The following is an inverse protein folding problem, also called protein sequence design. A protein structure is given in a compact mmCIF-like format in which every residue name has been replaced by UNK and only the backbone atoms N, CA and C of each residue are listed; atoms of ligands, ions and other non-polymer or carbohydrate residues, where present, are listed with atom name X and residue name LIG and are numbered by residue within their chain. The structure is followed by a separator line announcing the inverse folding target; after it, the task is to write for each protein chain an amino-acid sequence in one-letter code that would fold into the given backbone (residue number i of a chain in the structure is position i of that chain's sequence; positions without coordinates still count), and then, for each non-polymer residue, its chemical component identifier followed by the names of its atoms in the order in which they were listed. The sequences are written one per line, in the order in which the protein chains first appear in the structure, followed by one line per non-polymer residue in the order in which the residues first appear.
data_IF_619861336719
#
_entry.id   IF_619861336719
#
_cell.length_a   1.000
_cell.length_b   1.000
_cell.length_c   1.000
_cell.angle_alpha   90.00
_cell.angle_beta   90.00
_cell.angle_gamma   90.00
#
_symmetry.space_group_name_H-M   'P 1'
#
loop_
_entity.id
_entity.type
_entity.pdbx_description
1 polymer ?
#
# COMPACT_ATOMS: atom_id res chain seq x y z
N UNK A 1 -9.73 -14.02 -19.71
CA UNK A 1 -9.10 -13.63 -18.05
C UNK A 1 -8.15 -13.44 -17.97
N UNK A 2 -8.03 -12.28 -17.49
CA UNK A 2 -6.73 -11.35 -17.55
C UNK A 2 -6.32 -11.75 -16.34
N UNK A 3 -5.44 -12.53 -15.83
CA UNK A 3 -4.72 -12.46 -14.52
C UNK A 3 -4.08 -11.47 -13.74
N UNK A 4 -4.87 -10.36 -13.12
CA UNK A 4 -4.24 -9.48 -12.39
C UNK A 4 -2.81 -10.54 -11.78
N UNK A 5 -1.73 -10.56 -12.34
CA UNK A 5 -0.37 -10.37 -11.79
C UNK A 5 -0.43 -9.89 -10.68
N UNK A 6 -0.54 -10.50 -9.40
CA UNK A 6 0.00 -10.39 -7.82
C UNK A 6 1.22 -9.37 -8.56
N UNK A 7 1.17 -8.03 -8.05
CA UNK A 7 1.82 -6.61 -8.18
C UNK A 7 3.15 -7.43 -7.83
N UNK A 8 3.84 -7.49 -8.88
CA UNK A 8 5.03 -8.74 -9.19
C UNK A 8 5.59 -8.54 -7.47
N UNK A 9 5.82 -9.59 -6.75
CA UNK A 9 5.98 -9.43 -5.30
C UNK A 9 7.74 -8.98 -5.39
N UNK A 10 8.05 -8.14 -5.92
CA UNK A 10 9.49 -8.28 -5.88
C UNK A 10 10.82 -9.18 -4.74
N UNK A 11 10.93 -10.06 -4.62
CA UNK A 11 11.69 -10.96 -4.02
C UNK A 11 12.30 -10.02 -2.74
N UNK A 12 12.17 -10.23 -1.55
CA UNK A 12 13.12 -9.47 -0.66
C UNK A 12 14.45 -9.39 -0.78
N UNK A 13 15.12 -10.22 -1.59
CA UNK A 13 16.65 -10.23 -2.79
C UNK A 13 16.42 -9.12 -3.27
N UNK A 14 16.12 -9.32 -3.85
CA UNK A 14 15.47 -8.22 -5.17
C UNK A 14 15.35 -6.63 -4.56
N UNK A 15 14.77 -6.52 -4.24
CA UNK A 15 15.04 -5.03 -3.13
C UNK A 15 16.32 -4.92 -2.71
N UNK A 16 16.81 -5.36 -1.53
CA UNK A 16 18.07 -5.43 -0.54
C UNK A 16 18.91 -5.32 -1.96
N UNK A 17 19.26 -6.08 -2.92
CA UNK A 17 20.05 -5.80 -4.09
C UNK A 17 20.36 -4.34 -4.81
N UNK A 18 18.39 -3.90 -5.31
CA UNK A 18 18.83 -2.47 -6.09
C UNK A 18 18.79 -1.39 -4.87
N UNK A 19 18.64 -1.31 -3.50
CA UNK A 19 19.66 -0.34 -2.42
C UNK A 19 20.84 -0.41 -1.97
N UNK A 20 21.46 -2.01 -2.67
CA UNK A 20 23.14 -1.90 -2.27
C UNK A 20 24.08 -0.59 -2.94
N UNK A 21 23.76 -0.06 -2.11
CA UNK A 21 24.72 1.49 -2.01
C UNK A 21 23.92 2.77 -2.20
N UNK A 22 22.68 2.75 -1.72
CA UNK A 22 21.30 3.69 -1.25
C UNK A 22 22.02 3.97 0.23
N UNK A 23 22.81 5.34 -0.12
CA UNK A 23 23.43 5.60 1.11
C UNK A 23 24.97 5.96 1.25
N UNK A 24 25.77 5.88 -0.40
CA UNK A 24 27.00 6.33 -0.89
C UNK A 24 26.88 7.65 -0.81
N UNK A 25 26.43 8.52 -0.25
CA UNK A 25 26.94 9.81 -0.04
C UNK A 25 27.79 9.74 1.53
N UNK A 26 29.05 9.57 1.93
CA UNK A 26 30.51 10.07 2.55
C UNK A 26 30.19 9.82 4.03
N UNK A 27 29.41 8.25 4.21
CA UNK A 27 29.61 7.93 5.27
C UNK A 27 29.99 6.21 5.85
N UNK A 28 31.22 6.39 6.13
CA UNK A 28 31.73 5.48 6.18
C UNK A 28 31.59 4.00 7.05
N UNK A 29 30.16 4.64 7.70
CA UNK A 29 29.44 3.29 8.58
C UNK A 29 27.94 3.88 8.85
N UNK A 30 27.16 2.91 8.70
CA UNK A 30 25.80 3.54 8.13
C UNK A 30 25.25 2.64 9.74
N UNK A 31 25.35 3.64 10.93
CA UNK A 31 25.20 3.35 11.93
C UNK A 31 23.36 3.89 12.61
N UNK A 32 22.62 3.04 12.30
CA UNK A 32 21.23 3.66 12.59
C UNK A 32 20.86 3.68 14.43
N UNK A 33 20.37 4.79 14.73
CA UNK A 33 19.74 4.81 16.25
C UNK A 33 18.15 5.26 15.46
N UNK A 34 17.31 5.00 17.08
CA UNK A 34 16.04 5.03 17.09
C UNK A 34 16.56 6.56 17.78
N UNK A 35 15.60 7.70 17.40
CA UNK A 35 14.95 9.11 17.99
C UNK A 35 13.80 9.02 18.70
N UNK A 36 13.50 9.77 19.66
CA UNK A 36 12.40 9.80 20.16
C UNK A 36 11.67 11.11 19.85
N UNK A 37 10.73 10.87 18.64
CA UNK A 37 10.77 12.63 18.61
C UNK A 37 9.28 13.23 19.19
N UNK A 38 9.45 14.46 19.61
CA UNK A 38 8.96 15.59 20.25
C UNK A 38 7.19 15.11 19.98
N UNK A 39 6.49 14.81 21.12
CA UNK A 39 5.03 15.24 20.88
C UNK A 39 4.17 16.13 19.57
N UNK A 40 3.83 15.68 18.87
CA UNK A 40 2.90 16.45 17.70
C UNK A 40 4.10 16.79 16.70
N UNK A 41 5.51 16.42 16.67
CA UNK A 41 6.31 16.17 15.63
C UNK A 41 6.34 15.55 14.58
N UNK A 42 5.75 14.22 14.81
CA UNK A 42 5.40 13.05 14.00
C UNK A 42 4.34 13.39 13.24
N UNK A 43 3.62 14.03 13.59
CA UNK A 43 2.10 14.74 12.76
C UNK A 43 2.25 15.08 11.09
N UNK A 44 2.15 13.72 10.17
CA UNK A 44 1.74 14.09 9.00
C UNK A 44 0.57 14.94 8.61
N UNK A 45 0.76 15.61 7.44
CA UNK A 45 -0.18 16.36 7.02
C UNK A 45 -1.19 15.70 6.55
N UNK A 46 -2.54 15.56 6.71
CA UNK A 46 -3.43 14.99 6.07
C UNK A 46 -3.42 15.68 4.31
N UNK A 47 -3.51 14.45 3.78
CA UNK A 47 -3.13 15.13 1.80
C UNK A 47 -4.75 14.72 1.15
N UNK A 48 -5.09 15.69 0.62
CA UNK A 48 -6.20 15.72 0.03
C UNK A 48 -6.13 15.95 -1.42
N UNK A 49 -6.69 14.99 -2.15
CA UNK A 49 -7.11 14.35 -3.44
C UNK A 49 -6.76 15.65 -4.19
N UNK A 50 -5.12 15.75 -5.29
CA UNK A 50 -4.31 16.92 -6.03
C UNK A 50 -3.89 17.57 -5.37
N UNK A 51 -3.16 17.71 -4.17
CA UNK A 51 -2.40 18.35 -2.94
C UNK A 51 -1.23 17.83 -3.88
N UNK A 52 -0.11 18.24 -4.12
CA UNK A 52 1.30 17.53 -3.92
C UNK A 52 2.24 17.96 -3.06
N UNK A 53 1.95 17.87 -1.50
CA UNK A 53 3.29 18.11 -0.48
C UNK A 53 3.49 16.44 0.01
N UNK A 54 4.67 16.91 -0.11
CA UNK A 54 5.69 15.58 0.29
C UNK A 54 5.22 14.56 1.05
N UNK A 55 4.30 15.02 1.70
CA UNK A 55 3.61 14.03 3.56
C UNK A 55 4.43 13.63 4.28
N UNK A 56 5.79 13.94 3.98
CA UNK A 56 6.84 14.48 4.91
C UNK A 56 6.32 15.03 6.32
N UNK A 57 6.30 14.14 7.90
CA UNK A 57 6.21 14.78 9.29
C UNK A 57 7.16 15.86 9.27
N UNK A 58 7.41 16.77 10.30
CA UNK A 58 7.68 18.01 10.42
C UNK A 58 9.18 17.54 10.80
N UNK A 59 9.53 16.33 11.88
CA UNK A 59 10.65 15.95 12.09
C UNK A 59 11.28 15.36 11.20
N UNK A 60 10.85 14.55 9.84
CA UNK A 60 11.51 13.90 8.90
C UNK A 60 11.89 15.60 8.15
N UNK A 61 11.18 16.13 8.19
CA UNK A 61 11.64 17.28 7.37
C UNK A 61 12.69 18.44 8.02
N UNK A 62 12.68 18.77 9.09
CA UNK A 62 13.80 19.22 10.16
C UNK A 62 15.16 18.42 10.02
N UNK A 63 14.95 16.85 10.23
CA UNK A 63 16.18 16.01 10.06
C UNK A 63 16.75 16.01 8.40
N UNK A 64 15.90 16.23 7.41
CA UNK A 64 16.35 15.91 6.18
C UNK A 64 17.01 17.48 5.93
N UNK A 65 16.44 18.49 6.39
CA UNK A 65 17.17 19.73 6.08
C UNK A 65 18.63 19.90 6.99
N UNK A 66 18.69 18.87 8.18
CA UNK A 66 19.87 19.06 8.49
C UNK A 66 21.10 18.36 7.93
N UNK A 67 20.48 17.59 6.76
CA UNK A 67 21.35 16.94 6.17
C UNK A 67 21.43 15.09 7.03
N UNK A 68 20.53 15.09 7.80
CA UNK A 68 20.78 13.59 8.00
C UNK A 68 19.69 12.38 7.30
N UNK A 69 19.83 11.49 7.21
CA UNK A 69 19.18 10.64 6.75
C UNK A 69 18.56 9.98 7.50
N UNK A 70 16.92 10.49 7.49
CA UNK A 70 15.93 10.01 8.13
C UNK A 70 14.76 8.76 7.39
N UNK A 71 14.57 7.72 8.38
CA UNK A 71 13.46 6.71 8.23
C UNK A 71 12.69 6.63 9.30
N UNK A 72 11.12 7.36 8.50
CA UNK A 72 9.95 6.64 9.42
C UNK A 72 9.34 5.88 9.00
N UNK A 73 9.33 4.58 9.33
CA UNK A 73 8.03 3.88 9.05
C UNK A 73 6.71 3.93 9.36
N UNK A 74 5.62 3.98 8.26
CA UNK A 74 4.52 4.68 8.37
C UNK A 74 3.46 4.10 7.37
N UNK A 75 2.35 4.08 7.41
CA UNK A 75 1.22 3.31 6.56
C UNK A 75 0.57 4.76 6.27
N UNK A 76 -0.51 4.56 5.28
CA UNK A 76 -1.58 5.10 4.59
C UNK A 76 -2.68 4.73 5.33
N UNK A 77 -3.67 5.03 5.53
CA UNK A 77 -5.25 4.73 5.60
C UNK A 77 -5.99 6.00 4.81
N UNK A 78 -7.12 5.64 3.89
CA UNK A 78 -7.92 6.01 3.51
C UNK A 78 -9.01 6.18 4.17
N UNK A 79 -9.46 7.77 4.63
CA UNK A 79 -11.09 7.59 5.34
C UNK A 79 -11.87 8.49 4.45
N UNK A 80 -13.07 8.67 4.31
CA UNK A 80 -14.02 9.14 3.58
C UNK A 80 -14.36 10.19 4.91
N UNK A 81 -14.43 11.49 4.24
CA UNK A 81 -15.23 12.56 5.18
C UNK A 81 -16.63 12.31 5.36
N UNK A 82 -17.39 11.76 6.45
CA UNK A 82 -18.38 11.59 6.56
C UNK A 82 -19.74 12.84 5.63
N UNK A 83 -19.31 14.24 5.99
CA UNK A 83 -19.85 15.21 5.74
C UNK A 83 -19.66 15.55 4.09
N UNK A 84 -18.62 15.85 3.39
CA UNK A 84 -18.17 15.93 2.75
C UNK A 84 -17.92 14.76 1.43
N UNK A 85 -17.71 14.09 1.70
CA UNK A 85 -18.26 12.94 1.15
C UNK A 85 -16.71 12.53 0.35
N UNK A 86 -15.67 13.53 0.59
CA UNK A 86 -14.69 13.11 -0.27
C UNK A 86 -13.29 12.46 0.46
N UNK A 87 -12.55 11.83 0.11
CA UNK A 87 -11.72 10.95 0.21
C UNK A 87 -9.98 11.90 1.10
N UNK A 88 -9.90 11.35 2.15
CA UNK A 88 -8.47 11.91 2.43
C UNK A 88 -7.99 10.52 3.23
N UNK A 89 -6.56 11.12 2.55
CA UNK A 89 -5.37 9.87 2.83
C UNK A 89 -4.72 10.49 4.05
N UNK A 90 -4.64 9.76 5.07
CA UNK A 90 -3.70 10.17 6.46
C UNK A 90 -2.54 8.78 6.44
N UNK A 91 -1.54 9.57 6.31
CA UNK A 91 -0.23 8.78 7.10
C UNK A 91 -0.18 8.91 8.57
N UNK A 92 -0.11 7.49 8.79
CA UNK A 92 0.48 7.49 9.97
C UNK A 92 1.72 6.86 10.53
N UNK A 93 2.45 6.62 11.61
CA UNK A 93 3.90 6.06 11.81
C UNK A 93 3.74 5.06 12.78
N UNK A 94 4.43 3.67 12.27
CA UNK A 94 4.33 2.55 12.47
C UNK A 94 4.40 2.52 14.29
N UNK A 95 6.11 3.32 14.08
CA UNK A 95 5.95 3.69 15.66
C UNK A 95 5.60 4.50 16.06
N UNK A 96 4.84 5.06 16.92
CA UNK A 96 4.60 5.88 17.90
C UNK A 96 5.74 6.67 18.59
N UNK A 97 6.14 7.71 18.30
CA UNK A 97 7.38 8.65 19.11
C UNK A 97 8.35 8.40 18.18
N UNK A 98 8.46 7.12 17.62
CA UNK A 98 10.33 6.94 17.43
C UNK A 98 10.19 6.52 15.61
N UNK A 99 11.02 7.23 15.44
CA UNK A 99 11.87 7.28 13.81
C UNK A 99 13.44 7.06 14.25
N UNK A 100 14.10 6.61 13.33
CA UNK A 100 15.36 6.35 12.85
C UNK A 100 16.39 6.57 11.66
N UNK A 101 17.24 7.19 12.60
CA UNK A 101 18.60 7.97 11.80
C UNK A 101 19.67 7.56 11.41
N UNK A 102 20.17 7.61 10.35
CA UNK A 102 21.50 7.53 10.47
C UNK A 102 22.25 8.96 10.83
N UNK A 103 22.95 8.14 12.05
CA UNK A 103 24.34 9.52 12.64
C UNK A 103 25.59 9.12 11.52
N UNK A 104 26.10 8.52 11.27
CA UNK A 104 27.02 8.42 10.19
C UNK A 104 28.29 9.10 11.21
N UNK A 105 29.42 9.88 10.66
CA UNK A 105 30.73 10.65 11.74
C UNK A 105 30.07 11.68 12.59
N UNK A 106 28.42 11.91 12.44
CA UNK A 106 28.02 12.87 13.24
C UNK A 106 27.76 12.67 14.69
N UNK A 107 27.92 13.50 15.62
CA UNK A 107 27.64 13.59 16.86
C UNK A 107 26.06 13.49 17.45
N UNK A 108 26.12 12.60 18.26
CA UNK A 108 24.49 12.52 18.58
C UNK A 108 24.13 13.96 19.44
N UNK A 109 24.40 14.58 19.58
CA UNK A 109 24.36 15.92 20.25
C UNK A 109 23.76 16.89 19.40
N UNK A 110 24.08 16.79 17.63
CA UNK A 110 24.01 17.50 16.60
C UNK A 110 21.69 16.88 16.43
N UNK A 111 21.96 15.45 16.59
CA UNK A 111 20.57 14.93 16.14
C UNK A 111 19.50 15.73 17.39
N UNK A 112 20.41 15.54 18.76
CA UNK A 112 19.35 15.88 19.85
C UNK A 112 19.26 17.26 19.84
N UNK A 113 19.74 18.28 18.80
CA UNK A 113 19.74 19.72 19.23
C UNK A 113 18.94 20.03 17.75
N UNK A 114 18.34 18.94 16.81
CA UNK A 114 17.29 18.97 15.95
C UNK A 114 15.77 19.80 16.48
N UNK A 115 14.67 20.49 15.65
CA UNK A 115 13.32 20.80 16.61
C UNK A 115 12.75 19.68 15.88
N UNK A 116 12.04 19.16 16.97
CA UNK A 116 10.51 17.69 16.80
C UNK A 116 11.72 16.78 17.54
N UNK A 117 12.88 16.99 17.57
CA UNK A 117 13.41 15.84 18.21
C UNK A 117 13.50 16.18 19.94
N UNK A 118 13.41 14.71 20.35
CA UNK A 118 13.38 15.00 21.90
C UNK A 118 14.65 14.22 22.58
N UNK A 119 14.95 12.84 21.96
CA UNK A 119 16.17 12.43 23.01
C UNK A 119 16.50 11.02 21.84
N UNK A 120 17.92 10.63 21.87
CA UNK A 120 18.12 9.32 21.62
C UNK A 120 17.58 8.22 22.02
N UNK A 121 17.32 7.36 21.64
CA UNK A 121 17.18 5.83 22.50
C UNK A 121 18.49 5.26 22.98
N UNK A 122 18.62 4.86 24.79
CA UNK A 122 19.92 4.66 24.85
C UNK A 122 19.42 3.70 25.68
N UNK A 123 20.00 2.69 26.37
CA UNK A 123 19.68 1.48 26.84
C UNK A 123 20.72 1.29 28.16
N UNK A 124 20.32 0.85 29.33
CA UNK A 124 21.35 1.16 30.73
C UNK A 124 21.85 -0.95 30.47
N UNK A 125 23.02 -1.34 30.14
CA UNK A 125 23.17 -2.81 31.02
C UNK A 125 23.32 -2.85 32.31
N UNK A 126 22.53 -3.41 32.85
CA UNK A 126 23.05 -4.02 34.65
C UNK A 126 24.20 -3.77 35.27
N UNK A 127 25.19 -3.75 34.49
CA UNK A 127 26.66 -3.76 34.83
C UNK A 127 27.40 -2.44 34.25
N UNK A 128 26.78 -1.26 33.78
CA UNK A 128 27.19 -0.37 33.08
C UNK A 128 26.68 0.59 33.70
N UNK A 129 27.65 1.67 34.04
CA UNK A 129 27.11 2.96 34.65
C UNK A 129 26.92 4.04 33.38
N UNK A 130 26.60 3.87 32.68
CA UNK A 130 26.66 4.69 31.61
C UNK A 130 25.71 4.43 30.71
N UNK A 131 24.28 5.33 30.33
CA UNK A 131 23.33 4.92 29.32
C UNK A 131 24.03 5.10 28.12
N UNK A 132 24.35 4.05 26.77
CA UNK A 132 24.96 3.38 25.26
C UNK A 132 23.76 4.08 24.86
N UNK A 133 23.85 4.62 23.43
CA UNK A 133 22.78 4.50 22.26
C UNK A 133 22.42 3.04 21.87
N UNK A 134 21.45 2.62 21.62
CA UNK A 134 20.99 1.45 20.86
C UNK A 134 21.50 2.14 19.07
N UNK A 135 22.00 0.94 19.20
CA UNK A 135 22.36 0.65 17.81
C UNK A 135 21.39 -0.05 16.61
N UNK A 136 21.01 0.10 15.64
CA UNK A 136 20.50 -0.71 14.89
C UNK A 136 20.88 -1.40 13.29
N UNK A 137 21.41 -2.68 13.08
CA UNK A 137 22.23 -2.40 11.90
C UNK A 137 21.09 -2.32 10.91
N UNK A 138 21.94 -2.05 9.58
CA UNK A 138 21.38 -1.57 8.49
C UNK A 138 20.67 -2.77 8.04
N UNK A 139 20.55 -4.25 8.15
CA UNK A 139 20.10 -4.83 7.70
C UNK A 139 18.25 -4.88 8.84
N UNK A 140 18.15 -4.32 9.88
CA UNK A 140 17.51 -4.68 10.63
C UNK A 140 16.22 -3.13 9.82
N UNK A 141 16.57 -2.53 9.32
CA UNK A 141 16.36 -0.76 9.20
C UNK A 141 15.75 -1.37 7.52
N UNK A 142 16.72 -2.56 6.45
CA UNK A 142 16.38 -2.87 5.42
C UNK A 142 15.05 -3.47 5.39
N UNK A 143 14.98 -4.72 6.34
CA UNK A 143 13.81 -4.98 6.67
C UNK A 143 12.80 -4.45 6.70
N UNK A 144 12.57 -3.00 7.97
CA UNK A 144 11.93 -2.50 8.27
C UNK A 144 10.86 -1.62 7.35
N UNK A 145 12.08 -1.35 6.21
CA UNK A 145 11.59 -0.59 4.73
C UNK A 145 11.02 -1.66 3.97
N UNK A 146 11.54 -2.81 3.51
CA UNK A 146 10.75 -3.73 2.74
C UNK A 146 9.17 -3.76 3.36
N UNK A 147 9.01 -4.03 4.60
CA UNK A 147 7.15 -3.98 5.41
C UNK A 147 6.94 -2.64 4.88
N UNK A 148 7.53 -1.52 5.05
CA UNK A 148 6.93 -0.30 4.85
C UNK A 148 6.71 -0.46 3.32
N UNK A 149 7.13 -0.88 2.38
CA UNK A 149 6.85 -0.52 0.83
C UNK A 149 5.94 -1.62 0.96
N UNK A 150 5.51 -3.08 0.92
CA UNK A 150 4.46 -3.86 0.77
C UNK A 150 3.64 -3.16 0.90
N UNK A 151 3.59 -2.35 2.35
CA UNK A 151 2.57 -1.60 3.14
C UNK A 151 2.03 -0.57 2.02
N UNK A 152 2.67 -0.01 1.38
CA UNK A 152 2.72 0.54 0.10
C UNK A 152 2.08 0.53 -0.79
N UNK A 153 2.41 -0.56 -1.27
CA UNK A 153 2.01 -1.08 -2.07
C UNK A 153 0.40 -2.01 -2.38
N UNK A 154 0.38 -2.75 -0.90
CA UNK A 154 -0.63 -2.87 -0.62
C UNK A 154 -1.73 -1.86 -0.58
N UNK A 155 -1.29 -0.36 -0.40
CA UNK A 155 -2.48 0.63 -0.08
C UNK A 155 -2.47 1.05 -1.83
N UNK A 156 -1.91 0.83 -2.48
CA UNK A 156 -1.85 1.48 -3.83
C UNK A 156 -3.29 0.60 -4.81
N UNK A 157 -2.65 -0.79 -4.22
CA UNK A 157 -3.84 -1.60 -5.20
C UNK A 157 -5.16 -1.24 -4.77
N UNK A 158 -4.89 -1.58 -3.33
CA UNK A 158 -6.70 -0.91 -2.75
C UNK A 158 -7.10 0.46 -2.64
N UNK A 159 -6.36 0.70 -3.07
CA UNK A 159 -6.90 2.39 -4.15
C UNK A 159 -7.39 2.29 -5.13
N UNK A 160 -6.78 2.04 -6.28
CA UNK A 160 -6.89 1.57 -7.45
C UNK A 160 -7.54 0.73 -7.64
N UNK A 161 -8.10 -0.89 -7.31
CA UNK A 161 -9.52 -1.20 -6.94
C UNK A 161 -10.69 -0.61 -6.89
N UNK A 162 -10.41 0.04 -5.59
CA UNK A 162 -11.75 1.02 -5.18
C UNK A 162 -11.98 2.48 -6.14
N UNK A 163 -11.28 3.22 -6.86
CA UNK A 163 -11.86 4.15 -7.67
C UNK A 163 -11.97 3.09 -9.24
N UNK A 164 -11.65 1.74 -9.51
CA UNK A 164 -12.20 1.27 -10.66
C UNK A 164 -14.08 0.77 -10.23
N UNK A 165 -13.97 0.18 -8.33
CA UNK A 165 -15.18 0.32 -8.67
C UNK A 165 -16.63 1.69 -8.60
N UNK A 166 -15.67 2.93 -7.87
CA UNK A 166 -16.17 4.11 -8.04
C UNK A 166 -16.51 4.38 -9.68
N UNK A 167 -16.20 4.24 -10.42
CA UNK A 167 -16.05 4.55 -12.02
C UNK A 167 -17.16 3.57 -12.51
N UNK A 168 -17.64 2.01 -12.25
CA UNK A 168 -18.29 1.24 -12.57
C UNK A 168 -19.43 1.59 -12.08
N UNK A 169 -19.22 2.50 -10.49
CA UNK A 169 -21.07 2.61 -9.90
C UNK A 169 -21.15 3.97 -10.89
N UNK A 170 -20.87 5.21 -10.77
CA UNK A 170 -20.77 5.78 -11.51
C UNK A 170 -21.30 5.91 -12.74
N UNK A 171 -20.62 5.38 -13.50
CA UNK A 171 -21.04 4.59 -14.97
C UNK A 171 -22.73 4.36 -15.12
N UNK A 172 -22.63 3.26 -13.90
CA UNK A 172 -24.03 2.66 -14.12
C UNK A 172 -25.27 3.68 -13.21
N UNK A 173 -24.59 4.29 -12.21
CA UNK A 173 -25.83 5.65 -12.00
C UNK A 173 -25.86 6.53 -13.67
N UNK A 174 -24.83 6.65 -14.11
CA UNK A 174 -25.18 7.83 -15.20
C UNK A 174 -26.10 7.15 -16.52
N UNK A 175 -25.68 5.39 -16.52
CA UNK A 175 -27.05 4.87 -17.49
C UNK A 175 -28.21 4.90 -17.11
N UNK A 176 -28.60 5.34 -15.99
CA UNK A 176 -29.73 5.70 -15.22
C UNK A 176 -30.15 4.32 -15.11
N UNK A 177 -31.11 4.00 -13.31
CA UNK A 177 -31.79 2.71 -13.44
C UNK A 177 -32.05 1.94 -14.36
N UNK A 178 -32.01 0.28 -15.17
CA UNK A 178 -32.12 0.11 -16.50
C UNK A 178 -33.53 0.40 -16.21
N UNK A 179 -34.23 0.72 -16.99
CA UNK A 179 -35.56 0.95 -17.66
C UNK A 179 -36.11 -0.44 -17.13
N UNK A 180 -35.75 -1.40 -17.29
CA UNK A 180 -36.51 -2.68 -17.59
C UNK A 180 -35.96 -3.78 -16.03
N UNK A 181 -35.33 -2.82 -14.68
CA UNK A 181 -35.40 -3.97 -13.88
C UNK A 181 -36.57 -4.89 -13.49
N UNK A 182 -37.79 -4.41 -13.76
CA UNK A 182 -39.00 -5.39 -13.86
C UNK A 182 -39.28 -6.15 -14.79
N UNK A 183 -38.86 -5.85 -16.06
CA UNK A 183 -38.97 -5.86 -17.26
C UNK A 183 -37.82 -7.42 -17.61
N UNK A 184 -37.04 -7.46 -16.91
CA UNK A 184 -35.57 -8.48 -17.02
C UNK A 184 -36.38 -9.58 -16.68
N UNK A 185 -37.43 -9.89 -15.91
CA UNK A 185 -38.28 -11.20 -15.58
C UNK A 185 -39.11 -11.71 -16.44
N UNK A 186 -39.41 -10.76 -17.76
CA UNK A 186 -40.29 -11.25 -18.85
C UNK A 186 -39.76 -11.47 -20.50
N UNK A 187 -38.69 -10.73 -20.15
CA UNK A 187 -37.39 -10.95 -21.61
C UNK A 187 -36.80 -12.37 -21.69
N UNK A 188 -36.93 -13.28 -20.56
CA UNK A 188 -35.87 -14.51 -20.16
C UNK A 188 -36.81 -15.39 -21.46
N UNK A 189 -37.78 -15.55 -21.97
CA UNK A 189 -38.57 -16.53 -22.49
C UNK A 189 -38.61 -16.60 -24.50
N UNK A 190 -37.71 -15.41 -25.10
CA UNK A 190 -37.87 -14.99 -26.19
C UNK A 190 -36.56 -15.07 -26.77
N UNK A 191 -35.25 -14.88 -26.20
CA UNK A 191 -34.17 -14.36 -27.17
C UNK A 191 -33.13 -15.56 -26.21
N UNK A 192 -33.17 -16.47 -25.90
CA UNK A 192 -32.48 -17.72 -25.41
C UNK A 192 -32.01 -18.70 -26.77
N UNK A 193 -32.28 -18.52 -27.90
CA UNK A 193 -31.89 -19.70 -28.96
C UNK A 193 -31.00 -19.86 -29.11
N UNK A 194 -30.32 -18.80 -29.86
CA UNK A 194 -29.15 -18.93 -30.30
C UNK A 194 -27.59 -18.13 -30.27
N UNK A 195 -27.84 -17.49 -29.13
CA UNK A 195 -26.77 -16.49 -28.50
C UNK A 195 -26.32 -16.68 -27.04
N UNK A 196 -27.05 -17.16 -26.46
CA UNK A 196 -26.92 -16.88 -24.67
C UNK A 196 -26.44 -17.77 -23.96
N UNK A 197 -26.39 -19.09 -24.63
CA UNK A 197 -26.09 -20.61 -24.29
C UNK A 197 -24.54 -20.15 -24.04
N UNK A 198 -23.65 -19.91 -24.61
CA UNK A 198 -22.07 -19.34 -24.69
C UNK A 198 -21.35 -18.25 -24.03
N UNK A 199 -21.99 -17.72 -23.52
CA UNK A 199 -21.52 -16.36 -22.51
C UNK A 199 -21.43 -16.98 -21.01
N UNK A 200 -22.57 -17.92 -20.78
CA UNK A 200 -22.99 -17.95 -19.33
C UNK A 200 -21.97 -19.29 -19.14
N UNK A 201 -21.31 -20.17 -20.15
CA UNK A 201 -20.67 -21.20 -19.62
C UNK A 201 -18.98 -20.83 -19.13
N UNK A 202 -18.60 -19.66 -20.17
CA UNK A 202 -17.33 -19.12 -19.60
C UNK A 202 -17.51 -18.60 -18.10
N UNK A 203 -17.99 -18.47 -16.82
CA UNK A 203 -18.40 -18.02 -15.56
C UNK A 203 -18.12 -19.41 -14.23
N UNK A 204 -18.55 -20.12 -15.79
CA UNK A 204 -18.37 -21.46 -14.05
C UNK A 204 -16.94 -21.88 -13.43
N UNK A 205 -16.87 -22.18 -12.65
CA UNK A 205 -15.17 -21.91 -11.76
C UNK A 205 -14.87 -23.77 -11.59
N UNK A 206 -15.49 -24.40 -12.73
CA UNK A 206 -14.96 -25.62 -12.77
C UNK A 206 -14.87 -26.38 -14.37
N UNK A 207 -13.69 -26.87 -14.44
CA UNK A 207 -13.52 -27.34 -15.79
C UNK A 207 -14.29 -28.31 -16.18
N UNK A 208 -14.41 -29.39 -15.20
CA UNK A 208 -15.17 -30.42 -15.14
C UNK A 208 -17.02 -30.37 -15.30
N UNK A 209 -17.67 -29.22 -14.98
CA UNK A 209 -18.72 -28.66 -15.50
C UNK A 209 -18.49 -28.26 -16.49
N UNK A 210 -17.87 -27.00 -17.14
CA UNK A 210 -18.06 -26.69 -18.31
C UNK A 210 -17.77 -27.79 -19.29
N UNK A 211 -16.95 -28.87 -19.08
CA UNK A 211 -16.85 -29.95 -20.28
C UNK A 211 -17.89 -30.89 -20.31
N UNK A 212 -18.54 -31.05 -19.15
CA UNK A 212 -20.07 -32.10 -19.34
C UNK A 212 -21.15 -30.72 -19.64
N UNK A 213 -21.11 -29.56 -19.41
CA UNK A 213 -22.26 -28.43 -19.94
C UNK A 213 -22.02 -28.25 -21.80
N UNK A 214 -20.58 -27.91 -21.99
CA UNK A 214 -20.55 -28.14 -23.74
C UNK A 214 -20.86 -29.46 -24.35
N UNK A 215 -20.26 -30.71 -24.05
CA UNK A 215 -20.40 -31.88 -24.63
C UNK A 215 -22.19 -32.34 -24.88
N UNK A 216 -23.01 -31.65 -23.74
CA UNK A 216 -24.48 -31.56 -24.05
C UNK A 216 -25.33 -30.79 -24.73
N UNK A 217 -24.43 -29.67 -25.20
CA UNK A 217 -25.01 -28.37 -25.94
C UNK A 217 -24.48 -29.29 -27.52
N UNK A 218 -23.59 -29.74 -28.05
CA UNK A 218 -22.76 -30.14 -28.94
C UNK A 218 -23.40 -31.67 -29.14
N UNK A 219 -24.10 -32.64 -28.38
CA UNK A 219 -24.97 -33.53 -28.94
C UNK A 219 -26.47 -33.26 -29.10
N UNK A 220 -27.24 -32.11 -28.41
CA UNK A 220 -28.52 -31.57 -28.65
C UNK A 220 -28.34 -30.78 -29.72
N UNK A 221 -27.18 -30.11 -30.26
CA UNK A 221 -26.55 -29.97 -32.11
C UNK A 221 -26.82 -30.56 -32.79
N UNK A 222 -26.20 -31.97 -32.47
CA UNK A 222 -26.30 -33.07 -33.46
C UNK A 222 -27.47 -33.26 -33.86
N UNK A 223 -28.13 -33.60 -32.62
CA UNK A 223 -29.64 -34.66 -32.67
C UNK A 223 -30.72 -33.43 -33.59
N UNK A 224 -30.46 -32.16 -33.99
CA UNK A 224 -31.44 -31.34 -34.44
C UNK A 224 -30.93 -31.40 -35.88
N UNK A 225 -29.99 -31.69 -36.44
CA UNK A 225 -29.82 -31.70 -37.77
C UNK A 225 -30.47 -33.46 -38.52
N UNK A 226 -30.81 -34.17 -38.15
CA UNK A 226 -31.94 -35.30 -38.74
C UNK A 226 -33.60 -35.11 -38.69
#
# INVERSE_FOLDING_TARGET
MWKYRNADSVPEAEFFQARKGEGKRDSPVETWFAVKAAPGAQRCPSMRDGQDRTGDSVVERNLRNEGFEVFMPSYRIEVRHHRQGHWIERRFPTFNGYLFVNIGPHDYRAVEAVDGVSKILRFTKQYEERPMPFEFPQETIDRLRYIAWEQEQNFLVARARRQREEEIEQEQRRRGKPVNASSRRIRRAQFTDLGGGLASSLSSASSRAFITETLQTLGNLANKLD
#
